data_IF_012022398366
#
_entry.id   IF_012022398366
#
_cell.length_a   1.000
_cell.length_b   1.000
_cell.length_c   1.000
_cell.angle_alpha   90.00
_cell.angle_beta   90.00
_cell.angle_gamma   90.00
#
_symmetry.space_group_name_H-M   'P 1'
#
loop_
_entity.id
_entity.type
_entity.pdbx_description
1 polymer ?
#
# COMPACT_ATOMS: atom_id res chain seq x y z
N UNK A 1 48.39 31.03 -62.60
CA UNK A 1 47.62 29.85 -61.80
C UNK A 1 47.30 30.05 -60.88
N UNK A 2 46.42 30.97 -61.00
CA UNK A 2 44.52 30.11 -60.41
C UNK A 2 44.71 29.94 -59.01
N UNK A 3 43.62 30.98 -58.50
CA UNK A 3 42.42 31.33 -58.47
C UNK A 3 41.47 30.78 -57.19
N UNK A 4 40.65 30.79 -56.77
CA UNK A 4 39.65 30.15 -56.39
C UNK A 4 39.22 31.15 -54.74
N UNK A 5 38.30 31.92 -55.13
CA UNK A 5 37.26 32.95 -54.37
C UNK A 5 36.27 31.54 -53.98
N UNK A 6 35.09 31.88 -52.70
CA UNK A 6 34.15 31.77 -52.81
C UNK A 6 33.65 30.28 -51.70
N UNK A 7 32.91 30.12 -50.98
CA UNK A 7 32.31 31.34 -50.41
C UNK A 7 31.34 30.18 -48.97
N UNK A 8 30.67 31.04 -47.81
CA UNK A 8 29.63 30.98 -47.41
C UNK A 8 28.85 29.95 -47.18
N UNK A 9 28.24 29.70 -45.43
CA UNK A 9 26.93 28.35 -45.47
C UNK A 9 27.85 27.96 -44.53
N UNK A 10 27.19 27.74 -43.23
CA UNK A 10 26.24 28.06 -42.72
C UNK A 10 26.22 28.19 -41.19
N UNK A 11 25.59 29.42 -41.18
CA UNK A 11 25.04 29.47 -39.95
C UNK A 11 23.51 28.65 -39.75
N UNK A 12 24.04 27.74 -39.17
CA UNK A 12 22.75 27.16 -38.68
C UNK A 12 23.10 26.49 -37.56
N UNK A 13 22.84 26.94 -36.10
CA UNK A 13 21.41 26.92 -36.21
C UNK A 13 21.04 25.09 -35.92
N UNK A 14 21.89 24.49 -35.39
CA UNK A 14 21.32 23.50 -34.29
C UNK A 14 20.95 23.65 -33.47
N UNK A 15 19.42 24.12 -33.62
CA UNK A 15 18.17 23.79 -32.56
C UNK A 15 17.93 22.08 -32.60
N UNK A 16 19.15 21.57 -31.52
CA UNK A 16 19.15 20.64 -30.85
C UNK A 16 18.98 20.86 -29.55
N UNK A 17 18.84 21.75 -29.22
CA UNK A 17 17.49 22.24 -28.05
C UNK A 17 16.79 21.39 -27.92
N UNK A 18 16.21 20.36 -28.34
CA UNK A 18 14.79 19.35 -28.51
C UNK A 18 15.51 18.00 -28.41
N UNK A 19 15.90 17.63 -27.40
CA UNK A 19 16.37 16.52 -27.04
C UNK A 19 16.07 16.02 -25.86
N UNK A 20 15.48 17.11 -25.12
CA UNK A 20 15.61 16.57 -23.41
C UNK A 20 13.88 16.71 -23.66
N UNK A 21 13.04 15.68 -24.58
CA UNK A 21 12.12 15.09 -24.69
C UNK A 21 12.44 13.56 -23.54
N UNK A 22 12.19 13.77 -22.50
CA UNK A 22 12.02 12.44 -21.76
C UNK A 22 11.61 11.37 -22.52
N UNK A 23 12.55 10.43 -22.67
CA UNK A 23 12.59 9.22 -23.65
C UNK A 23 11.12 8.52 -22.75
N UNK A 24 10.10 8.52 -24.05
CA UNK A 24 8.46 7.97 -23.30
C UNK A 24 9.04 6.72 -22.60
N UNK A 25 9.83 5.86 -23.28
CA UNK A 25 9.84 4.67 -22.14
C UNK A 25 10.37 4.82 -20.93
N UNK A 26 11.32 5.86 -20.64
CA UNK A 26 11.89 5.69 -19.37
C UNK A 26 10.80 6.61 -18.79
N UNK A 27 10.19 7.44 -18.91
CA UNK A 27 8.69 8.22 -18.57
C UNK A 27 8.18 6.92 -17.89
N UNK A 28 7.83 5.58 -18.88
CA UNK A 28 6.94 4.95 -18.38
C UNK A 28 7.51 3.79 -17.42
N UNK A 29 8.78 3.60 -17.52
CA UNK A 29 9.42 2.94 -16.42
C UNK A 29 9.47 3.50 -15.33
N UNK A 30 9.62 4.72 -15.24
CA UNK A 30 10.05 5.36 -14.10
C UNK A 30 8.25 5.65 -13.10
N UNK A 31 7.42 5.92 -13.96
CA UNK A 31 5.70 5.52 -13.64
C UNK A 31 5.41 4.71 -13.19
N UNK A 32 5.47 3.20 -13.65
CA UNK A 32 5.11 1.92 -13.40
C UNK A 32 6.08 1.35 -12.12
N UNK A 33 7.32 1.45 -11.68
CA UNK A 33 8.16 1.80 -10.69
C UNK A 33 7.36 2.28 -9.08
N UNK A 34 6.51 3.76 -9.67
CA UNK A 34 6.18 3.80 -8.79
C UNK A 34 5.15 3.62 -8.41
N UNK A 35 4.14 3.17 -9.12
CA UNK A 35 2.86 2.54 -8.86
C UNK A 35 3.34 1.43 -8.55
N UNK A 36 4.17 0.22 -8.69
CA UNK A 36 4.56 -0.52 -7.89
C UNK A 36 5.37 -0.71 -6.77
N UNK A 37 5.72 0.69 -6.84
CA UNK A 37 5.61 0.29 -5.28
C UNK A 37 4.52 0.72 -4.06
N UNK A 38 3.50 1.42 -4.58
CA UNK A 38 2.82 1.34 -3.83
C UNK A 38 0.84 0.08 -3.90
N UNK A 39 1.18 -0.52 -4.82
CA UNK A 39 0.65 -1.85 -4.72
C UNK A 39 1.15 -2.62 -4.32
N UNK A 40 2.79 -3.04 -3.81
CA UNK A 40 3.37 -3.92 -3.17
C UNK A 40 3.19 -3.34 -1.39
N UNK A 41 3.01 -1.84 -1.18
CA UNK A 41 2.61 -1.31 0.17
C UNK A 41 1.53 -2.12 0.83
N UNK A 42 0.42 -1.71 -0.27
CA UNK A 42 -1.17 -2.60 -0.33
C UNK A 42 -0.73 -3.90 -0.08
N UNK A 43 -0.39 -4.75 -0.33
CA UNK A 43 -0.33 -6.07 -0.68
C UNK A 43 0.80 -6.96 0.29
N UNK A 44 1.74 -6.04 0.82
CA UNK A 44 2.23 -6.67 2.34
C UNK A 44 1.60 -5.66 3.34
N UNK A 45 0.86 -5.04 3.45
CA UNK A 45 0.39 -4.18 4.77
C UNK A 45 -0.87 -5.05 4.77
N UNK A 46 -1.40 -6.08 3.54
CA UNK A 46 -3.10 -7.49 3.67
C UNK A 46 -1.93 -8.40 4.08
N UNK A 47 -0.79 -9.10 4.11
CA UNK A 47 -0.25 -10.10 3.81
C UNK A 47 -0.05 -10.04 5.74
N UNK A 48 0.60 -8.72 6.04
CA UNK A 48 1.10 -8.81 7.63
C UNK A 48 -0.27 -8.58 8.37
N UNK A 49 -1.53 -8.37 8.14
CA UNK A 49 -2.63 -7.92 8.90
C UNK A 49 -3.11 -9.29 9.23
N UNK A 50 -2.95 -10.33 7.86
CA UNK A 50 -3.70 -11.70 7.80
C UNK A 50 -2.79 -12.36 8.73
N UNK A 51 -0.91 -12.39 8.75
CA UNK A 51 -0.47 -13.22 9.52
C UNK A 51 -0.13 -12.56 11.21
N UNK A 52 -0.39 -11.65 11.19
CA UNK A 52 -0.51 -10.91 12.89
C UNK A 52 -1.93 -12.00 13.20
N UNK A 53 -3.11 -11.55 12.59
CA UNK A 53 -4.42 -12.39 12.82
C UNK A 53 -3.90 -13.63 13.10
N UNK A 54 -3.52 -14.90 11.97
CA UNK A 54 -3.05 -16.09 12.23
C UNK A 54 -2.35 -16.46 13.60
N UNK A 55 -1.14 -15.82 13.35
CA UNK A 55 -0.35 -15.95 14.40
C UNK A 55 -0.90 -15.83 16.26
N UNK A 56 -1.96 -14.81 16.19
CA UNK A 56 -2.53 -14.44 17.40
C UNK A 56 -3.75 -15.90 17.73
N UNK A 57 -4.25 -16.18 16.78
CA UNK A 57 -5.52 -17.77 16.62
C UNK A 57 -4.62 -18.73 17.07
N UNK A 58 -3.24 -18.93 16.42
CA UNK A 58 -2.42 -20.21 17.04
C UNK A 58 -1.99 -20.33 18.12
N UNK A 59 -1.44 -19.11 18.60
CA UNK A 59 -1.01 -18.68 20.10
C UNK A 59 -2.24 -19.20 21.43
N UNK A 60 -3.21 -18.45 20.65
CA UNK A 60 -4.46 -18.47 21.80
C UNK A 60 -4.79 -20.41 21.74
N UNK A 61 -4.94 -20.57 20.33
CA UNK A 61 -5.63 -21.94 19.84
C UNK A 61 -4.55 -23.15 20.39
N UNK A 62 -3.55 -22.93 20.81
CA UNK A 62 -2.65 -23.79 21.12
C UNK A 62 -2.61 -23.85 23.11
N UNK A 63 -3.19 -22.91 23.41
CA UNK A 63 -3.27 -22.87 24.93
C UNK A 63 -4.45 -23.12 25.87
N UNK A 64 -5.65 -23.48 24.85
CA UNK A 64 -6.70 -23.75 25.62
C UNK A 64 -7.48 -25.00 25.13
N UNK A 65 -6.50 -26.14 25.43
CA UNK A 65 -7.19 -27.20 25.46
C UNK A 65 -8.24 -27.55 26.87
N UNK A 66 -7.95 -26.70 27.65
CA UNK A 66 -8.95 -26.67 28.96
C UNK A 66 -10.51 -26.41 28.73
N UNK A 67 -11.05 -26.17 27.61
CA UNK A 67 -12.36 -25.96 27.80
C UNK A 67 -13.24 -27.02 27.37
N UNK A 68 -12.92 -28.41 27.73
CA UNK A 68 -13.01 -29.46 28.00
C UNK A 68 -14.33 -29.99 28.72
N UNK A 69 -14.76 -29.35 29.59
CA UNK A 69 -15.80 -29.82 30.79
C UNK A 69 -17.17 -29.56 30.52
N UNK A 70 -18.24 -30.00 30.65
CA UNK A 70 -19.46 -29.73 30.21
C UNK A 70 -20.02 -28.72 31.28
N UNK A 71 -20.46 -27.61 30.63
CA UNK A 71 -21.25 -26.14 31.58
C UNK A 71 -20.53 -24.88 31.64
N UNK A 72 -19.42 -24.68 31.50
CA UNK A 72 -18.58 -23.68 32.24
C UNK A 72 -18.50 -22.40 30.92
N UNK A 73 -19.47 -21.56 31.23
CA UNK A 73 -19.06 -20.52 30.31
C UNK A 73 -17.93 -20.03 29.88
N UNK A 74 -17.50 -20.75 28.88
CA UNK A 74 -15.81 -20.17 28.52
C UNK A 74 -15.88 -18.41 28.32
N UNK A 75 -15.58 -17.81 29.25
CA UNK A 75 -16.02 -16.20 29.39
C UNK A 75 -15.16 -15.30 28.11
N UNK A 76 -16.00 -14.48 27.14
CA UNK A 76 -15.59 -14.18 26.01
C UNK A 76 -14.95 -12.64 26.09
N UNK A 77 -14.24 -12.07 26.99
CA UNK A 77 -13.91 -11.26 27.69
C UNK A 77 -12.14 -11.27 27.39
N UNK A 78 -11.39 -12.44 27.05
CA UNK A 78 -10.32 -12.97 26.96
C UNK A 78 -9.54 -12.64 24.85
N UNK A 79 -10.90 -12.52 24.44
CA UNK A 79 -10.62 -12.82 23.15
C UNK A 79 -10.82 -11.71 22.47
N UNK A 80 -10.57 -10.07 23.11
CA UNK A 80 -10.61 -9.08 22.21
C UNK A 80 -9.38 -8.71 21.88
N UNK A 81 -8.42 -9.40 22.22
CA UNK A 81 -6.88 -9.32 21.74
C UNK A 81 -7.03 -9.89 20.10
N UNK A 82 -7.24 -10.93 19.99
CA UNK A 82 -7.55 -11.32 18.45
C UNK A 82 -7.92 -10.56 17.16
N UNK A 83 -8.99 -9.38 17.69
CA UNK A 83 -9.63 -8.41 16.51
C UNK A 83 -9.03 -7.26 16.87
N UNK A 84 -8.80 -7.06 17.94
CA UNK A 84 -8.29 -5.48 18.48
C UNK A 84 -7.03 -5.47 17.53
N UNK A 85 -6.21 -6.43 18.26
CA UNK A 85 -4.83 -6.13 17.44
C UNK A 85 -4.70 -6.21 15.87
N UNK A 86 -4.90 -6.95 15.20
CA UNK A 86 -5.00 -6.57 13.60
C UNK A 86 -5.78 -5.49 13.29
N UNK A 87 -6.93 -4.88 13.98
CA UNK A 87 -7.36 -3.66 13.41
C UNK A 87 -6.78 -2.53 13.61
N UNK A 88 -6.39 -2.56 14.89
CA UNK A 88 -5.06 -1.26 14.90
C UNK A 88 -4.05 -1.24 14.31
N UNK A 89 -3.44 -2.45 13.78
CA UNK A 89 -2.45 -2.41 12.80
C UNK A 89 -2.78 -1.97 11.69
N UNK A 90 -4.05 -2.48 10.74
CA UNK A 90 -4.66 -2.16 10.01
C UNK A 90 -5.10 -0.58 9.76
N UNK A 91 -5.59 0.08 10.96
CA UNK A 91 -5.84 1.35 10.67
C UNK A 91 -4.27 2.73 10.82
N UNK A 92 -3.21 2.05 11.54
CA UNK A 92 -2.66 2.07 11.38
C UNK A 92 -1.66 2.14 9.91
N UNK A 93 -2.05 0.94 9.32
CA UNK A 93 -1.56 1.20 8.19
C UNK A 93 -2.44 1.96 7.09
N UNK A 94 -3.38 2.12 7.16
CA UNK A 94 -4.38 3.42 6.09
C UNK A 94 -3.73 4.48 6.40
N UNK A 95 -3.46 4.98 7.91
CA UNK A 95 -3.05 6.28 8.60
C UNK A 95 -1.82 6.41 7.53
N UNK A 96 -0.65 5.80 7.68
CA UNK A 96 0.33 5.68 7.01
C UNK A 96 0.50 6.14 5.53
N UNK A 97 -0.54 5.36 5.40
CA UNK A 97 -0.41 5.16 3.79
C UNK A 97 -0.86 6.72 3.47
N UNK A 98 -2.34 7.49 3.76
CA UNK A 98 -2.99 8.30 3.80
C UNK A 98 -1.30 9.75 4.42
N UNK A 99 -0.82 9.52 5.30
CA UNK A 99 0.13 10.42 5.49
C UNK A 99 1.24 10.66 4.25
N UNK A 100 1.78 9.40 3.87
CA UNK A 100 2.54 9.36 2.81
C UNK A 100 1.73 10.11 1.50
N UNK A 101 0.65 9.74 1.10
CA UNK A 101 0.28 10.78 0.36
C UNK A 101 0.03 11.95 0.63
N UNK A 102 -0.10 12.61 1.82
CA UNK A 102 0.06 14.09 2.03
C UNK A 102 1.29 14.80 1.83
N UNK A 103 2.24 13.90 2.40
CA UNK A 103 4.01 14.26 2.39
C UNK A 103 4.25 14.52 0.78
N UNK A 104 3.81 13.35 -0.41
CA UNK A 104 4.39 13.27 -1.38
C UNK A 104 3.62 14.73 -2.47
N UNK A 105 2.04 14.95 -2.21
CA UNK A 105 1.10 16.44 -2.38
C UNK A 105 2.16 17.51 -2.10
N UNK A 106 2.54 17.71 -1.12
CA UNK A 106 2.85 18.82 -0.19
C UNK A 106 4.46 18.73 -1.01
N UNK A 107 5.00 17.56 -1.33
CA UNK A 107 6.00 17.93 -2.09
C UNK A 107 5.95 18.06 -4.01
N UNK A 108 4.99 18.30 -4.31
CA UNK A 108 4.61 18.24 -5.32
C UNK A 108 4.90 16.66 -6.55
N UNK A 109 5.25 15.51 -6.00
CA UNK A 109 5.77 14.28 -6.38
C UNK A 109 3.98 13.90 -7.10
N UNK A 110 4.17 13.01 -7.86
CA UNK A 110 2.99 12.04 -8.20
C UNK A 110 2.65 11.02 -7.07
N UNK A 111 1.04 11.76 -6.48
CA UNK A 111 0.62 11.46 -5.15
C UNK A 111 -0.36 10.42 -5.68
N UNK A 112 -1.03 10.29 -7.10
CA UNK A 112 -2.33 9.72 -7.20
C UNK A 112 -2.32 8.17 -6.97
N UNK A 113 -0.95 7.80 -7.07
CA UNK A 113 -1.06 6.08 -7.13
C UNK A 113 -1.46 5.77 -5.68
N UNK A 114 -0.78 6.82 -4.42
CA UNK A 114 -1.02 6.60 -2.75
C UNK A 114 -2.03 6.73 -2.39
N UNK A 115 -2.93 7.91 -3.02
CA UNK A 115 -4.32 8.10 -2.62
C UNK A 115 -5.04 6.65 -3.07
N UNK A 116 -4.83 5.62 -4.18
CA UNK A 116 -5.48 4.54 -4.62
C UNK A 116 -5.19 3.14 -3.14
N UNK A 117 -4.04 3.91 -2.75
CA UNK A 117 -3.46 2.96 -1.81
C UNK A 117 -4.16 3.23 -0.29
N UNK A 118 -3.94 4.06 0.11
CA UNK A 118 -5.07 4.98 1.39
C UNK A 118 -6.35 4.37 1.25
N UNK A 119 -6.73 4.25 0.17
CA UNK A 119 -8.61 3.73 0.16
C UNK A 119 -8.48 2.45 -0.22
N UNK A 120 -7.95 1.63 -1.04
CA UNK A 120 -7.20 0.15 -0.33
C UNK A 120 -7.58 -0.33 0.67
N UNK A 121 -6.49 0.75 1.66
CA UNK A 121 -6.04 0.53 3.00
C UNK A 121 -7.71 0.43 3.73
N UNK A 122 -8.10 1.81 3.63
CA UNK A 122 -9.70 1.91 4.12
C UNK A 122 -10.64 0.90 3.91
N UNK A 123 -10.70 0.15 2.53
CA UNK A 123 -11.61 -0.74 2.40
C UNK A 123 -10.97 -1.95 2.92
N UNK A 124 -9.89 -2.30 3.39
CA UNK A 124 -9.58 -3.31 4.15
C UNK A 124 -10.03 -3.10 5.38
N UNK A 125 -9.49 -2.55 6.36
CA UNK A 125 -9.95 -1.99 7.19
C UNK A 125 -11.38 -2.38 7.85
N UNK A 126 -12.34 -1.87 6.90
CA UNK A 126 -14.13 -1.76 6.77
C UNK A 126 -14.54 -3.19 6.54
N UNK A 127 -13.95 -3.98 5.14
CA UNK A 127 -13.65 -5.09 5.32
C UNK A 127 -13.52 -6.19 6.50
N UNK A 128 -12.20 -5.94 7.06
CA UNK A 128 -12.03 -6.23 8.35
C UNK A 128 -13.16 -6.43 9.40
N UNK A 129 -13.36 -5.19 9.71
CA UNK A 129 -14.35 -4.87 11.02
C UNK A 129 -15.58 -5.61 10.79
N UNK A 130 -16.21 -5.64 9.39
CA UNK A 130 -17.10 -6.27 8.65
C UNK A 130 -17.09 -7.81 9.37
N UNK A 131 -16.42 -8.58 8.75
CA UNK A 131 -15.84 -10.05 8.67
C UNK A 131 -16.14 -10.38 10.87
N UNK A 132 -15.35 -9.47 11.27
CA UNK A 132 -15.00 -9.77 12.64
C UNK A 132 -16.04 -9.21 13.32
N UNK A 133 -17.28 -8.32 12.86
CA UNK A 133 -18.27 -8.01 13.88
C UNK A 133 -18.97 -9.11 13.47
N UNK A 134 -19.53 -10.14 11.90
CA UNK A 134 -20.18 -10.95 11.87
C UNK A 134 -19.66 -12.57 12.37
N UNK A 135 -18.38 -12.20 12.54
CA UNK A 135 -17.84 -13.94 13.66
C UNK A 135 -18.30 -13.77 15.22
N UNK A 136 -18.58 -12.09 15.42
CA UNK A 136 -19.08 -12.46 16.84
C UNK A 136 -20.50 -12.52 16.90
N UNK A 137 -20.99 -11.88 16.00
CA UNK A 137 -23.14 -12.50 15.76
C UNK A 137 -22.93 -13.65 15.74
N UNK A 138 -22.72 -14.11 14.68
CA UNK A 138 -22.73 -15.70 14.66
C UNK A 138 -22.48 -17.30 15.99
N UNK A 139 -21.74 -16.33 16.69
CA UNK A 139 -21.49 -16.86 17.80
C UNK A 139 -22.19 -16.86 19.16
N UNK A 140 -22.94 -15.89 19.14
CA UNK A 140 -24.05 -15.12 20.43
C UNK A 140 -25.28 -15.31 20.08
N UNK A 141 -25.58 -16.15 19.32
CA UNK A 141 -27.28 -16.51 19.20
C UNK A 141 -26.89 -18.47 18.68
#
# INVERSE_FOLDING_TARGET
MTSGYHGDRNDHGDHSAHGDFDDPLERLERNERQANQAFRYVLLSIVAIVVLATVIVMLEGGINDECTDDGALCMTDDRVEVVVLPLLLSVILAVTAGVTTYRRWKQHIRWRPWLFATYAMWMVTTAYLIVSSSAVFVRAG
#
